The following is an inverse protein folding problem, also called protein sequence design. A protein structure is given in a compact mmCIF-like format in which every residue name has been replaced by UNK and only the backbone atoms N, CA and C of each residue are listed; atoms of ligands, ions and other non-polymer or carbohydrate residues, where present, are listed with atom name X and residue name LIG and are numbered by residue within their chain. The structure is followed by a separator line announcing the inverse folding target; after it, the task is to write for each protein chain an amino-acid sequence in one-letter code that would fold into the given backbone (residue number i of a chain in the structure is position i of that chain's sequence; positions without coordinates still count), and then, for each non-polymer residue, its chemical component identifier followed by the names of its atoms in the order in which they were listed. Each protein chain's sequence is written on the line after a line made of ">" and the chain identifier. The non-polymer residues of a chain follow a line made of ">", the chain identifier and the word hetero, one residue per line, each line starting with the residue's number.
data_IF_802262612519
#
_entry.id   IF_802262612519
#
_cell.length_a   1.000
_cell.length_b   1.000
_cell.length_c   1.000
_cell.angle_alpha   90.00
_cell.angle_beta   90.00
_cell.angle_gamma   90.00
#
_symmetry.space_group_name_H-M   'P 1'
#
loop_
_entity.id
_entity.type
_entity.pdbx_description
1 polymer ?
#
# COMPACT_ATOMS: atom_id res chain seq x y z
N UNK A 1 1.65 5.02 33.28
CA UNK A 1 1.79 5.97 31.88
C UNK A 1 2.79 4.97 30.83
N UNK A 2 2.75 4.06 29.68
CA UNK A 2 3.61 3.96 29.16
C UNK A 2 2.94 3.75 27.56
N UNK A 3 2.99 4.35 26.66
CA UNK A 3 2.35 4.48 25.39
C UNK A 3 3.61 3.74 24.60
N UNK A 4 3.25 2.41 25.10
CA UNK A 4 4.00 1.48 24.09
C UNK A 4 3.30 1.51 22.98
N UNK A 5 3.79 2.40 21.85
CA UNK A 5 3.50 2.49 20.42
C UNK A 5 4.22 1.39 20.00
N UNK A 6 3.79 0.48 19.14
CA UNK A 6 4.09 -0.74 18.46
C UNK A 6 4.50 -0.50 17.55
N UNK A 7 5.90 0.00 17.34
CA UNK A 7 6.16 0.14 15.71
C UNK A 7 6.38 -0.65 14.74
N UNK A 8 5.27 -1.55 14.39
CA UNK A 8 5.41 -2.78 13.97
C UNK A 8 5.72 -1.90 12.59
N UNK A 9 7.18 -2.54 12.44
CA UNK A 9 7.36 -2.28 11.07
C UNK A 9 6.52 -3.10 10.16
N UNK A 10 5.26 -2.43 9.41
CA UNK A 10 4.81 -2.47 7.89
C UNK A 10 5.88 -3.61 6.81
N UNK A 11 5.66 -4.63 6.83
CA UNK A 11 6.32 -5.46 5.30
C UNK A 11 5.37 -6.09 4.79
N UNK A 12 5.59 -6.47 3.74
CA UNK A 12 4.86 -7.29 2.68
C UNK A 12 4.28 -8.08 3.10
N UNK A 13 4.22 -9.20 3.70
CA UNK A 13 3.61 -10.31 4.31
C UNK A 13 2.51 -9.64 5.45
N UNK A 14 2.52 -8.67 6.00
CA UNK A 14 1.46 -8.03 6.49
C UNK A 14 0.58 -7.34 5.95
N UNK A 15 0.93 -6.50 4.29
CA UNK A 15 0.48 -6.03 3.71
C UNK A 15 -0.81 -7.45 2.95
N UNK A 16 0.06 -8.37 2.42
CA UNK A 16 -0.56 -9.54 1.99
C UNK A 16 -1.49 -10.33 2.96
N UNK A 17 -1.02 -10.21 4.28
CA UNK A 17 -2.56 -11.02 5.04
C UNK A 17 -3.65 -9.62 5.19
N UNK A 18 -3.29 -8.56 5.03
CA UNK A 18 -4.71 -7.46 5.50
C UNK A 18 -5.39 -7.23 4.10
N UNK A 19 -4.43 -7.35 3.07
CA UNK A 19 -5.11 -7.09 1.96
C UNK A 19 -5.60 -7.75 0.80
N UNK A 20 -4.88 -9.54 1.04
CA UNK A 20 -4.86 -10.53 0.43
C UNK A 20 -3.76 -10.06 -0.82
N UNK A 21 -4.04 -10.88 -1.91
CA UNK A 21 -2.89 -10.63 -2.98
C UNK A 21 -3.50 -9.21 -3.73
N UNK A 22 -2.74 -8.77 -4.55
CA UNK A 22 -2.84 -7.79 -5.58
C UNK A 22 -3.34 -8.12 -6.37
N UNK A 23 -4.36 -7.11 -6.91
CA UNK A 23 -5.26 -7.37 -8.40
C UNK A 23 -4.13 -7.14 -9.66
N UNK A 24 -3.35 -6.31 -9.57
CA UNK A 24 -1.70 -5.84 -9.81
C UNK A 24 -0.83 -5.54 -9.49
N UNK A 25 0.33 -6.07 -10.35
CA UNK A 25 1.57 -5.38 -9.72
C UNK A 25 2.44 -4.91 -10.71
N UNK A 26 3.18 -3.45 -10.34
CA UNK A 26 3.53 -2.75 -11.04
C UNK A 26 5.32 -2.90 -10.02
N UNK A 27 6.56 -3.13 -11.53
CA UNK A 27 7.91 -3.30 -10.32
C UNK A 27 8.14 -4.28 -9.54
N UNK A 28 8.99 -3.92 -9.42
CA UNK A 28 9.33 -5.24 -8.33
C UNK A 28 10.43 -4.45 -7.16
N UNK A 29 10.69 -5.02 -5.88
CA UNK A 29 11.44 -4.54 -5.19
C UNK A 29 12.84 -4.57 -4.83
N UNK A 30 13.14 -5.52 -6.63
CA UNK A 30 14.72 -6.14 -6.93
C UNK A 30 15.01 -5.11 -8.15
N UNK A 31 14.17 -4.72 -8.56
CA UNK A 31 14.58 -3.51 -10.09
C UNK A 31 15.29 -2.36 -9.03
N UNK A 32 16.21 -1.70 -9.81
CA UNK A 32 17.14 -0.64 -8.82
C UNK A 32 16.22 0.52 -9.62
N UNK A 33 15.69 0.78 -10.63
CA UNK A 33 14.82 1.99 -11.07
C UNK A 33 13.84 1.89 -10.09
N UNK A 34 13.74 3.34 -9.93
CA UNK A 34 12.90 4.30 -8.97
C UNK A 34 11.73 5.08 -9.90
N UNK A 35 10.55 4.71 -9.53
CA UNK A 35 9.10 5.57 -10.25
C UNK A 35 9.11 6.39 -9.40
N UNK A 36 8.50 7.70 -9.84
CA UNK A 36 8.12 8.79 -8.90
C UNK A 36 6.82 9.36 -9.26
N UNK A 37 5.82 9.38 -7.58
CA UNK A 37 4.72 10.05 -7.58
C UNK A 37 3.86 10.08 -6.46
N UNK A 38 2.97 10.99 -6.44
CA UNK A 38 2.72 11.70 -5.47
C UNK A 38 4.08 11.90 -4.27
N UNK A 39 4.67 12.78 -4.79
CA UNK A 39 6.38 12.90 -4.30
C UNK A 39 6.79 12.03 -3.85
N UNK A 40 6.31 10.96 -4.21
CA UNK A 40 7.12 9.31 -3.43
C UNK A 40 8.04 8.53 -4.43
N UNK A 41 9.25 8.12 -4.04
CA UNK A 41 9.80 7.26 -5.15
C UNK A 41 9.79 5.96 -4.58
N UNK A 42 9.41 5.42 -5.87
CA UNK A 42 9.07 3.31 -5.14
C UNK A 42 9.63 2.71 -6.58
N UNK A 43 9.76 1.68 -6.35
CA UNK A 43 10.19 -0.05 -6.90
C UNK A 43 9.47 -0.68 -7.45
N UNK A 44 8.32 -0.73 -6.37
CA UNK A 44 7.36 -1.46 -6.54
C UNK A 44 5.78 -0.99 -6.28
N UNK A 45 4.99 -1.01 -7.17
CA UNK A 45 3.39 -0.58 -6.14
C UNK A 45 2.48 -1.80 -6.88
N UNK A 46 2.06 -2.55 -5.49
CA UNK A 46 0.25 -3.40 -5.54
C UNK A 46 -0.88 -2.74 -6.17
N UNK A 47 -1.61 -3.16 -6.33
CA UNK A 47 -3.31 -2.55 -6.74
C UNK A 47 -4.10 -3.30 -6.56
N UNK A 48 -4.89 -2.61 -6.20
CA UNK A 48 -6.30 -3.68 -5.66
C UNK A 48 -7.58 -3.42 -6.27
N UNK A 49 -8.51 -3.89 -7.12
CA UNK A 49 -9.44 -3.55 -7.51
C UNK A 49 -10.42 -3.28 -6.55
N UNK A 50 -11.31 -2.39 -6.70
CA UNK A 50 -12.19 -2.02 -5.70
C UNK A 50 -13.29 -3.05 -5.44
N UNK A 51 -13.23 -3.33 -4.34
CA UNK A 51 -14.30 -4.24 -3.91
C UNK A 51 -15.66 -3.27 -4.54
N UNK A 52 -16.99 -4.77 -4.70
CA UNK A 52 -18.37 -3.93 -4.86
C UNK A 52 -18.87 -2.51 -4.09
N UNK A 53 -19.21 -1.26 -4.73
CA UNK A 53 -19.42 -0.49 -3.57
C UNK A 53 -18.68 0.63 -2.99
N UNK A 54 -17.11 0.14 -3.28
CA UNK A 54 -16.10 1.19 -3.08
C UNK A 54 -15.53 2.25 -4.52
N UNK A 55 -15.31 2.75 -4.57
CA UNK A 55 -14.73 3.64 -5.95
C UNK A 55 -13.34 3.94 -5.55
N UNK A 56 -13.04 3.66 -6.98
CA UNK A 56 -11.13 4.14 -7.18
C UNK A 56 -10.89 2.70 -6.43
N UNK A 57 -9.24 2.63 -7.24
CA UNK A 57 -8.42 1.66 -7.31
C UNK A 57 -7.29 1.70 -5.72
N UNK A 58 -7.17 0.75 -4.85
CA UNK A 58 -6.15 0.54 -3.48
C UNK A 58 -4.94 0.41 -4.12
N UNK A 59 -3.70 1.89 -4.21
CA UNK A 59 -2.40 1.62 -4.63
C UNK A 59 -1.17 1.24 -3.28
N UNK A 60 -0.57 0.62 -3.07
CA UNK A 60 0.18 0.56 -2.14
C UNK A 60 1.71 0.92 -3.08
N UNK A 61 2.60 1.41 -2.21
CA UNK A 61 4.03 1.89 -2.86
C UNK A 61 4.98 1.31 -2.01
N UNK A 62 5.77 0.72 -2.45
CA UNK A 62 7.26 0.07 -1.96
C UNK A 62 8.43 0.80 -2.53
N UNK A 63 9.33 1.50 -1.63
CA UNK A 63 10.60 1.44 -1.94
C UNK A 63 11.76 0.38 -1.77
N UNK A 64 11.90 -0.56 -2.16
CA UNK A 64 12.91 -1.68 -2.32
C UNK A 64 11.90 -2.08 -0.66
N UNK A 65 12.09 -3.16 -0.12
CA UNK A 65 11.27 -3.64 1.09
C UNK A 65 10.64 -2.68 2.51
N UNK A 66 10.96 -1.28 1.65
CA UNK A 66 10.04 -0.11 2.91
C UNK A 66 8.88 0.33 2.77
N UNK A 67 7.56 0.04 3.18
CA UNK A 67 6.15 0.66 2.91
C UNK A 67 6.47 2.16 2.84
N UNK A 68 5.92 2.78 1.81
CA UNK A 68 5.58 4.38 1.79
C UNK A 68 4.71 4.86 2.20
N UNK A 69 3.58 3.97 2.25
CA UNK A 69 2.10 4.45 2.37
C UNK A 69 0.63 3.31 1.34
N UNK A 70 -0.35 3.80 1.63
CA UNK A 70 -1.30 3.14 0.76
C UNK A 70 -2.17 4.65 0.26
N UNK A 71 -2.31 4.81 -1.10
CA UNK A 71 -3.68 5.62 -1.23
C UNK A 71 -4.73 5.28 -2.24
N UNK A 72 -5.95 5.55 -1.77
CA UNK A 72 -7.24 5.69 -3.15
C UNK A 72 -6.86 6.79 -3.76
N UNK A 73 -6.66 6.06 -5.30
CA UNK A 73 -6.79 6.48 -6.58
C UNK A 73 -8.21 6.70 -7.33
N UNK A 74 -8.89 7.78 -6.92
CA UNK A 74 -10.71 8.23 -7.56
C UNK A 74 -10.76 8.06 -9.05
N UNK A 75 -11.78 8.01 -9.25
CA UNK A 75 -11.77 7.63 -11.20
C UNK A 75 -11.43 9.42 -11.57
N UNK A 76 -11.86 9.96 -11.12
CA UNK A 76 -11.63 12.07 -11.24
C UNK A 76 -9.80 11.88 -11.35
N UNK A 77 -9.08 10.84 -11.06
CA UNK A 77 -7.95 10.92 -11.22
C UNK A 77 -6.97 11.49 -9.42
N UNK A 78 -7.65 12.40 -8.62
CA UNK A 78 -7.61 12.32 -7.42
C UNK A 78 -6.77 11.36 -6.61
N UNK A 79 -5.99 11.58 -6.01
CA UNK A 79 -5.71 10.63 -4.89
C UNK A 79 -5.38 11.13 -3.21
N UNK A 80 -5.69 9.90 -2.46
CA UNK A 80 -5.72 10.51 -1.25
C UNK A 80 -5.28 9.20 -0.24
N UNK A 81 -4.34 9.61 0.81
CA UNK A 81 -3.51 8.72 1.89
C UNK A 81 -5.14 7.71 2.50
N UNK A 82 -4.57 6.69 2.56
CA UNK A 82 -5.71 5.55 3.31
C UNK A 82 -4.99 4.49 4.28
N UNK A 83 -5.18 4.61 5.18
CA UNK A 83 -4.73 3.43 6.05
C UNK A 83 -5.43 1.98 6.14
N UNK A 84 -3.62 1.28 6.32
CA UNK A 84 -4.15 -0.08 6.25
C UNK A 84 -5.39 -0.72 6.92
N UNK A 85 -6.00 -1.79 6.60
CA UNK A 85 -7.14 -2.17 7.95
C UNK A 85 -6.39 -2.87 8.96
N UNK A 86 -6.88 -2.10 9.91
CA UNK A 86 -6.38 -3.50 11.43
C UNK A 86 -6.72 -5.05 10.71
N UNK A 87 -5.55 -5.82 11.55
CA UNK A 87 -5.83 -7.20 11.58
C UNK A 87 -7.53 -7.43 12.47
N UNK A 88 -8.18 -8.78 11.91
CA UNK A 88 -9.17 -9.01 12.65
C UNK A 88 -8.46 -10.13 14.05
N UNK A 89 -9.57 -9.60 15.35
CA UNK A 89 -9.27 -10.50 16.58
C UNK A 89 -9.10 -11.62 15.84
N UNK A 90 -8.35 -12.49 16.49
CA UNK A 90 -8.63 -14.27 16.29
C UNK A 90 -9.33 -14.94 16.83
#
# INVERSE_FOLDING_TARGET
>A
MRSVTDERRVDRALVSRLLGDPTDQVGSVNDPRLHEEHGLRWNEKWLYSPRHGEEGVLAVLWNRYDFLGAFRLLPDGSTRPEPLPEPLPE
#
